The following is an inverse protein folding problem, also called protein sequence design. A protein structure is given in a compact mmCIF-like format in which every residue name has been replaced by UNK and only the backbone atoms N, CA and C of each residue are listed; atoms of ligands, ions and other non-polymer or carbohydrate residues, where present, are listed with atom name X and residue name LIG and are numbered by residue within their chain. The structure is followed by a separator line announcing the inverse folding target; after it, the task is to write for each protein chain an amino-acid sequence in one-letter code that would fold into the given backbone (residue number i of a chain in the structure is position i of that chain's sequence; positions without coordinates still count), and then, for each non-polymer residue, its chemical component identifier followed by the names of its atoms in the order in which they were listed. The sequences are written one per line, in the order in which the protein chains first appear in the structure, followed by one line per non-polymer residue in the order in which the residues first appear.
data_IF_894652935809
#
_entry.id   IF_894652935809
#
_cell.length_a   1.000
_cell.length_b   1.000
_cell.length_c   1.000
_cell.angle_alpha   90.00
_cell.angle_beta   90.00
_cell.angle_gamma   90.00
#
_symmetry.space_group_name_H-M   'P 1'
#
loop_
_entity.id
_entity.type
_entity.pdbx_description
1 polymer ?
#
# COMPACT_ATOMS: atom_id res chain seq x y z
N UNK A 1 2.82 -13.64 -2.48
CA UNK A 1 3.16 -12.33 -2.55
C UNK A 1 4.57 -11.63 -1.57
N UNK A 2 4.07 -10.55 -1.64
CA UNK A 2 4.95 -10.07 -0.86
C UNK A 2 4.33 -8.56 0.01
N UNK A 3 4.25 -8.64 1.20
CA UNK A 3 3.61 -7.74 2.60
C UNK A 3 4.15 -6.19 1.75
N UNK A 4 3.68 -4.99 2.09
CA UNK A 4 4.34 -3.76 2.09
C UNK A 4 3.06 -2.66 2.09
N UNK A 5 3.89 -1.20 2.41
CA UNK A 5 2.93 -0.04 2.12
C UNK A 5 2.78 -0.23 0.59
N UNK A 6 1.61 -0.23 -0.11
CA UNK A 6 1.18 0.12 -1.44
C UNK A 6 1.87 1.26 -2.05
N UNK A 7 2.35 1.25 -3.24
CA UNK A 7 2.75 2.55 -3.87
C UNK A 7 2.20 2.73 -5.31
N UNK A 8 1.99 3.64 -5.85
CA UNK A 8 1.68 3.99 -7.35
C UNK A 8 2.58 4.21 -7.82
N UNK A 9 3.11 4.34 -9.48
CA UNK A 9 3.76 4.00 -10.33
C UNK A 9 5.15 5.47 -10.33
N UNK A 10 4.68 5.85 -9.21
CA UNK A 10 5.61 7.39 -9.09
C UNK A 10 6.19 6.97 -7.39
N UNK A 11 5.89 5.65 -6.83
CA UNK A 11 6.22 5.83 -5.37
C UNK A 11 5.79 6.44 -4.44
N UNK A 12 4.58 6.77 -4.42
CA UNK A 12 3.53 7.72 -3.55
C UNK A 12 3.07 6.54 -2.42
N UNK A 13 2.92 6.40 -1.67
CA UNK A 13 1.76 6.03 -0.44
C UNK A 13 0.78 5.96 -0.45
N UNK A 14 -0.05 5.15 -0.47
CA UNK A 14 -2.24 5.32 -0.45
C UNK A 14 -2.31 5.93 1.09
N UNK A 15 -2.86 7.13 1.21
CA UNK A 15 -3.05 7.82 2.83
C UNK A 15 -4.47 7.39 2.62
N UNK A 16 -4.76 6.83 4.25
CA UNK A 16 -6.04 6.10 4.16
C UNK A 16 -6.74 6.76 5.73
N UNK A 17 -8.19 6.35 5.57
CA UNK A 17 -8.55 6.81 7.00
C UNK A 17 -10.02 5.86 7.55
N UNK A 18 -9.68 4.65 6.28
CA UNK A 18 -10.78 3.98 6.62
C UNK A 18 -10.12 2.39 6.03
N UNK A 19 -10.18 1.02 6.76
CA UNK A 19 -9.62 -0.13 6.49
C UNK A 19 -9.93 -0.67 5.24
N UNK A 20 -11.56 -0.72 4.91
CA UNK A 20 -12.39 -1.20 3.51
C UNK A 20 -11.62 -0.29 2.56
N UNK A 21 -10.96 0.90 2.06
CA UNK A 21 -10.22 1.44 1.43
C UNK A 21 -8.83 0.89 0.78
N UNK A 22 -8.15 0.63 1.98
CA UNK A 22 -6.23 -0.21 1.73
C UNK A 22 -7.51 -1.70 1.24
N UNK A 23 -8.16 -2.37 1.73
CA UNK A 23 -8.81 -3.52 1.60
C UNK A 23 -8.92 -3.75 0.10
N UNK A 24 -10.22 -2.84 -0.40
CA UNK A 24 -10.36 -2.91 -1.73
C UNK A 24 -9.00 -2.58 -2.54
N UNK A 25 -8.17 -1.42 -2.25
CA UNK A 25 -7.48 -1.37 -3.22
C UNK A 25 -6.34 -1.94 -3.20
N UNK A 26 -5.64 -3.47 -2.47
CA UNK A 26 -4.75 -4.20 -2.01
C UNK A 26 -5.26 -5.50 -2.79
N UNK A 27 -6.74 -5.64 -2.84
CA UNK A 27 -7.35 -7.30 -3.37
C UNK A 27 -8.12 -6.59 -4.89
N UNK A 28 -7.69 -5.40 -5.18
CA UNK A 28 -7.98 -5.05 -6.66
C UNK A 28 -6.61 -5.64 -7.60
N UNK A 29 -6.10 -5.15 -6.68
CA UNK A 29 -4.44 -6.05 -7.48
C UNK A 29 -3.77 -7.08 -6.86
N UNK A 30 -4.87 -8.12 -6.76
CA UNK A 30 -4.80 -9.84 -6.31
C UNK A 30 -3.85 -9.71 -4.72
N UNK A 31 -3.87 -9.32 -4.48
CA UNK A 31 -3.20 -9.45 -2.69
C UNK A 31 -4.46 -9.70 -2.04
N UNK A 32 -4.39 -10.36 -0.81
CA UNK A 32 -5.32 -11.06 0.04
C UNK A 32 -5.48 -10.08 0.39
N UNK A 33 -5.39 -8.96 1.39
CA UNK A 33 -5.80 -8.06 2.28
C UNK A 33 -4.99 -6.79 2.39
N UNK A 34 -5.86 -5.79 3.26
CA UNK A 34 -5.07 -4.56 3.04
C UNK A 34 -6.22 -3.54 4.35
N UNK A 35 -4.90 -2.35 5.08
CA UNK A 35 -5.39 -2.19 6.03
C UNK A 35 -4.62 -0.72 6.46
N UNK A 36 -5.33 0.21 7.02
CA UNK A 36 -4.62 1.64 7.26
C UNK A 36 -3.68 1.19 8.64
N UNK A 37 -2.68 1.43 8.29
CA UNK A 37 -1.30 1.36 8.99
C UNK A 37 -0.79 2.73 8.98
N UNK A 38 -0.23 3.29 10.43
CA UNK A 38 0.69 4.08 10.67
C UNK A 38 2.03 4.10 10.61
N UNK A 39 2.58 4.59 9.70
CA UNK A 39 4.11 5.01 9.11
C UNK A 39 4.49 6.00 9.08
N UNK A 40 5.48 6.62 9.85
CA UNK A 40 5.86 7.72 10.11
C UNK A 40 7.09 7.73 8.96
N UNK A 41 7.21 9.22 8.23
CA UNK A 41 6.49 10.67 8.22
C UNK A 41 5.11 10.41 7.55
N UNK A 42 4.82 9.18 6.44
CA UNK A 42 3.84 9.57 5.82
C UNK A 42 1.99 9.37 5.99
N UNK A 43 2.32 9.28 7.24
CA UNK A 43 1.11 9.27 8.53
C UNK A 43 -0.16 7.82 8.36
N UNK A 44 -1.09 8.21 8.55
CA UNK A 44 -1.96 6.27 7.93
C UNK A 44 -2.04 6.36 6.40
N UNK A 45 -1.30 4.81 6.71
CA UNK A 45 -1.24 4.64 4.68
C UNK A 45 -1.57 3.19 4.79
N UNK A 46 -1.74 3.29 3.27
CA UNK A 46 -2.28 1.59 3.06
C UNK A 46 -0.97 0.82 3.40
N UNK A 47 -1.23 -0.51 4.07
CA UNK A 47 -0.40 -1.66 4.17
C UNK A 47 -1.14 -2.86 3.42
N UNK A 48 -0.72 -3.65 2.69
CA UNK A 48 -1.21 -4.93 2.08
C UNK A 48 -0.34 -5.59 2.24
N UNK A 49 -1.22 -7.00 2.23
CA UNK A 49 -0.53 -8.08 2.57
C UNK A 49 -0.59 -9.23 1.16
N UNK A 50 -0.02 -10.04 0.98
CA UNK A 50 0.57 -11.09 -0.16
C UNK A 50 0.24 -10.28 -1.45
N UNK A 51 0.87 -9.32 -1.88
CA UNK A 51 0.86 -8.41 -3.36
C UNK A 51 1.65 -9.37 -3.50
N UNK A 52 0.85 -9.69 -5.34
CA UNK A 52 2.04 -10.60 -6.39
C UNK A 52 2.56 -9.04 -7.12
N UNK A 53 3.84 -9.59 -7.41
CA UNK A 53 5.06 -8.54 -8.52
C UNK A 53 3.82 -9.00 -9.20
N UNK A 54 4.07 -8.02 -10.44
CA UNK A 54 5.20 -6.49 -9.81
C UNK A 54 4.29 -5.38 -9.39
N UNK A 55 3.42 -5.44 -8.62
CA UNK A 55 2.45 -4.83 -8.09
C UNK A 55 3.61 -3.86 -7.12
N UNK A 56 3.85 -2.46 -6.71
CA UNK A 56 4.94 -1.81 -6.49
C UNK A 56 4.37 -1.35 -5.08
N UNK A 57 5.19 -1.72 -4.39
CA UNK A 57 5.55 -1.65 -2.54
C UNK A 57 6.67 -0.20 -3.02
N UNK A 58 6.58 0.66 -2.08
CA UNK A 58 6.75 1.78 -1.41
C UNK A 58 8.43 1.65 -0.80
N UNK A 59 9.24 1.78 -1.80
CA UNK A 59 10.82 1.68 -1.76
C UNK A 59 11.11 3.10 -1.22
N UNK A 60 12.45 3.07 -1.03
CA UNK A 60 13.81 4.25 -0.89
C UNK A 60 13.31 5.34 -2.35
N UNK A 61 13.54 6.51 -1.64
CA UNK A 61 13.44 7.73 -2.80
C UNK A 61 12.35 8.05 -2.48
N UNK A 62 11.83 9.31 -3.51
CA UNK A 62 11.01 10.17 -3.37
C UNK A 62 9.34 9.88 -3.50
N UNK A 63 8.49 10.35 -3.25
CA UNK A 63 7.74 10.79 -3.80
C UNK A 63 7.68 11.42 -4.93
N UNK A 64 6.92 11.09 -6.40
CA UNK A 64 7.21 11.98 -7.60
C UNK A 64 6.07 12.26 -8.35
#
# INVERSE_FOLDING_TARGET
GEDGYIADGDNCTYICTFNNYCHALCTDKKGDSGACDWWVPYGVVCWCEDLPTPVPIRGSGKCR
#
